data_IF_742167028562
#
_entry.id   IF_742167028562
#
_cell.length_a   1.000
_cell.length_b   1.000
_cell.length_c   1.000
_cell.angle_alpha   90.00
_cell.angle_beta   90.00
_cell.angle_gamma   90.00
#
_symmetry.space_group_name_H-M   'P 1'
#
loop_
_entity.id
_entity.type
_entity.pdbx_description
1 polymer ?
#
# COMPACT_ATOMS: atom_id res chain seq x y z
N UNK A 1 16.64 8.21 -22.19
CA UNK A 1 15.98 7.80 -21.43
C UNK A 1 16.20 7.71 -20.19
N UNK A 2 14.86 8.28 -19.33
CA UNK A 2 14.40 9.01 -18.49
C UNK A 2 13.29 8.87 -18.19
N UNK A 3 12.23 8.22 -17.88
CA UNK A 3 10.78 8.46 -17.07
C UNK A 3 10.16 7.26 -16.87
N UNK A 4 10.81 6.22 -16.24
CA UNK A 4 10.31 5.07 -15.77
C UNK A 4 9.27 5.72 -14.36
N UNK A 5 7.98 6.78 -15.09
CA UNK A 5 7.08 7.06 -13.85
C UNK A 5 5.93 5.77 -13.71
N UNK A 6 6.34 5.50 -12.60
CA UNK A 6 5.16 4.60 -12.35
C UNK A 6 3.85 4.52 -12.37
N UNK A 7 3.31 4.46 -13.71
CA UNK A 7 1.74 4.45 -14.17
C UNK A 7 0.72 5.21 -13.21
N UNK A 8 0.76 5.80 -12.81
CA UNK A 8 -0.22 6.42 -11.45
C UNK A 8 -1.48 6.44 -12.22
N UNK A 9 -2.00 5.50 -13.20
CA UNK A 9 -2.97 4.88 -13.36
C UNK A 9 -4.35 4.00 -12.63
N UNK A 10 -5.14 5.25 -11.85
CA UNK A 10 -6.28 5.00 -10.90
C UNK A 10 -7.10 5.97 -10.65
N UNK A 11 -7.91 5.62 -12.06
CA UNK A 11 -9.14 6.03 -12.66
C UNK A 11 -10.12 6.80 -11.57
N UNK A 12 -10.13 6.63 -9.96
CA UNK A 12 -10.95 6.79 -9.33
C UNK A 12 -10.01 6.87 -7.64
N UNK A 13 -9.26 8.00 -8.32
CA UNK A 13 -8.58 8.74 -6.67
C UNK A 13 -8.05 7.72 -5.23
N UNK A 14 -7.47 6.34 -6.04
CA UNK A 14 -7.60 5.35 -5.72
C UNK A 14 -5.93 4.84 -6.63
N UNK A 15 -5.06 4.38 -5.15
CA UNK A 15 -4.13 3.66 -6.18
C UNK A 15 -3.53 2.04 -5.52
N UNK A 16 -2.76 1.71 -6.17
CA UNK A 16 -2.40 0.38 -5.43
C UNK A 16 -0.61 0.93 -5.14
N UNK A 17 -0.65 0.27 -3.57
CA UNK A 17 0.58 0.20 -3.04
C UNK A 17 1.12 -0.45 -2.14
N UNK A 18 2.41 -0.82 -1.88
CA UNK A 18 3.47 -1.77 -1.71
C UNK A 18 4.11 -1.46 -0.57
N UNK A 19 3.76 -1.93 0.58
CA UNK A 19 3.44 -1.58 1.99
C UNK A 19 4.97 -2.60 2.68
N UNK A 20 6.22 -2.32 2.64
CA UNK A 20 6.93 -3.12 3.83
C UNK A 20 6.28 -3.23 5.03
N UNK A 21 6.49 -4.42 5.70
CA UNK A 21 6.20 -4.06 7.34
C UNK A 21 7.63 -4.48 8.15
N UNK A 22 7.61 -4.16 9.30
CA UNK A 22 8.22 -4.60 10.08
C UNK A 22 9.26 -6.53 10.41
N UNK A 23 8.04 -7.25 10.01
CA UNK A 23 8.24 -8.79 10.15
C UNK A 23 9.09 -8.90 8.56
N UNK A 24 9.67 -7.67 7.80
CA UNK A 24 10.11 -8.43 6.10
C UNK A 24 8.87 -8.65 5.30
N UNK A 25 7.19 -8.81 6.02
CA UNK A 25 6.38 -9.12 4.72
C UNK A 25 6.21 -7.66 3.96
N UNK A 26 5.69 -8.04 2.67
CA UNK A 26 5.71 -7.13 1.60
C UNK A 26 3.90 -7.01 1.54
N UNK A 27 3.12 -5.90 1.95
CA UNK A 27 1.76 -6.29 1.71
C UNK A 27 1.59 -4.89 0.44
N UNK A 28 0.60 -5.77 -0.54
CA UNK A 28 -0.32 -4.53 -1.77
C UNK A 28 -1.47 -4.29 -0.71
N UNK A 29 -1.71 -2.93 -0.96
CA UNK A 29 -2.93 -2.76 -0.36
C UNK A 29 -3.91 -1.38 -1.56
N UNK A 30 -4.63 -1.31 -1.50
CA UNK A 30 -5.32 -0.15 -2.66
C UNK A 30 -5.78 0.74 -1.65
N UNK A 31 -5.54 1.69 -1.75
CA UNK A 31 -6.09 3.28 -0.83
C UNK A 31 -5.95 4.17 -1.72
N UNK A 32 -6.46 5.63 -1.43
CA UNK A 32 -6.98 6.70 -1.59
C UNK A 32 -5.46 7.18 -1.84
N UNK A 33 -4.75 7.92 -3.03
CA UNK A 33 -3.49 8.30 -4.08
C UNK A 33 -3.03 9.68 -3.35
N UNK A 34 -3.87 10.07 -1.78
CA UNK A 34 -3.68 11.09 -0.85
C UNK A 34 -3.13 10.29 0.36
N UNK A 35 -3.34 9.09 0.99
CA UNK A 35 -3.00 8.34 2.17
C UNK A 35 -1.50 8.65 2.08
N UNK A 36 -0.94 9.44 3.39
CA UNK A 36 -0.06 9.05 3.99
C UNK A 36 0.53 8.07 4.00
N UNK A 37 2.06 7.81 4.13
CA UNK A 37 2.70 6.44 4.41
C UNK A 37 2.71 5.89 5.40
N UNK A 38 2.78 6.45 6.72
CA UNK A 38 2.08 6.78 7.75
C UNK A 38 0.82 5.62 8.29
N UNK A 39 -0.24 6.54 7.36
CA UNK A 39 -1.48 5.49 7.52
C UNK A 39 -1.38 4.54 6.63
N UNK A 40 -0.54 4.08 5.81
CA UNK A 40 -0.99 2.64 4.70
C UNK A 40 -0.09 2.27 5.32
N UNK A 41 0.89 2.30 5.92
CA UNK A 41 1.71 1.32 6.91
C UNK A 41 0.90 0.79 8.26
N UNK A 42 -0.39 1.78 8.96
CA UNK A 42 -0.86 1.35 9.96
C UNK A 42 -2.35 0.40 9.25
N UNK A 43 -2.45 0.46 8.31
CA UNK A 43 -3.58 -0.31 7.76
C UNK A 43 -3.17 -1.22 6.92
N UNK A 44 -1.77 -1.57 6.50
CA UNK A 44 -1.26 -2.99 6.34
C UNK A 44 -1.08 -3.80 7.69
N UNK A 45 -0.53 -3.19 8.80
CA UNK A 45 -0.62 -3.85 10.49
C UNK A 45 -1.57 -4.51 10.50
N UNK A 46 -2.82 -3.89 10.72
CA UNK A 46 -4.24 -4.47 10.74
C UNK A 46 -4.42 -5.57 9.78
N UNK A 47 -4.15 -5.42 8.34
CA UNK A 47 -4.75 -6.39 7.78
C UNK A 47 -4.57 -7.46 7.62
N UNK A 48 -3.11 -7.34 8.14
CA UNK A 48 -2.17 -8.85 7.97
C UNK A 48 -2.18 -9.10 9.50
N UNK A 49 -2.58 -8.37 10.83
CA UNK A 49 -3.11 -9.20 11.88
C UNK A 49 -4.31 -9.94 11.81
N UNK A 50 -5.21 -8.85 11.09
CA UNK A 50 -6.65 -9.91 10.85
C UNK A 50 -6.45 -10.65 9.80
N UNK A 51 -5.90 -10.97 8.86
CA UNK A 51 -5.78 -12.24 8.48
C UNK A 51 -4.95 -13.42 8.73
N UNK A 52 -4.03 -13.21 9.95
CA UNK A 52 -3.19 -13.82 10.83
C UNK A 52 -4.67 -14.53 11.82
N UNK A 53 -5.53 -14.28 12.21
CA UNK A 53 -6.84 -14.86 13.02
C UNK A 53 -7.60 -15.88 12.42
N UNK A 54 -7.85 -15.68 10.67
CA UNK A 54 -8.54 -16.57 10.54
C UNK A 54 -7.71 -17.96 9.76
#
# INVERSE_FOLDING_TARGET
>A
MSENEPERSGLLGVEMRRVPLDDGSVVTIVCDAGLSAEEARARARNITQDNRIR
#
